data_IF_424658158000
#
_entry.id   IF_424658158000
#
_cell.length_a   1.000
_cell.length_b   1.000
_cell.length_c   1.000
_cell.angle_alpha   90.00
_cell.angle_beta   90.00
_cell.angle_gamma   90.00
#
_symmetry.space_group_name_H-M   'P 1'
#
loop_
_entity.id
_entity.type
_entity.pdbx_description
1 polymer ?
#
# COMPACT_ATOMS: atom_id res chain seq x y z
N UNK A 1 -11.46 -6.46 72.28
CA UNK A 1 -10.29 -6.19 71.11
C UNK A 1 -11.34 -6.99 70.35
N UNK A 2 -11.99 -6.42 69.48
CA UNK A 2 -13.23 -7.14 68.16
C UNK A 2 -12.56 -7.51 67.17
N UNK A 3 -12.68 -8.07 66.31
CA UNK A 3 -12.90 -8.21 64.81
C UNK A 3 -14.01 -7.18 64.05
N UNK A 4 -13.08 -6.93 62.83
CA UNK A 4 -13.74 -6.70 61.81
C UNK A 4 -13.06 -7.72 60.48
N UNK A 5 -14.21 -8.39 60.08
CA UNK A 5 -14.93 -9.03 58.74
C UNK A 5 -15.07 -8.02 58.10
N UNK A 6 -14.43 -8.22 56.63
CA UNK A 6 -14.96 -7.48 55.45
C UNK A 6 -16.16 -8.07 54.92
N UNK A 7 -17.32 -7.31 54.57
CA UNK A 7 -18.46 -7.90 54.31
C UNK A 7 -18.27 -7.59 52.68
N UNK A 8 -18.68 -8.38 51.62
CA UNK A 8 -18.66 -8.76 50.27
C UNK A 8 -20.39 -7.94 50.23
N UNK A 9 -20.79 -7.17 49.79
CA UNK A 9 -21.85 -6.27 49.12
C UNK A 9 -21.89 -6.75 47.58
N UNK A 10 -23.14 -7.19 47.38
CA UNK A 10 -23.69 -8.01 46.46
C UNK A 10 -24.68 -6.72 46.20
N UNK A 11 -24.30 -6.19 44.76
CA UNK A 11 -25.34 -4.94 44.10
C UNK A 11 -25.85 -6.32 43.33
N UNK A 12 -27.04 -6.88 42.90
CA UNK A 12 -28.01 -7.32 42.16
C UNK A 12 -28.36 -5.68 40.84
N UNK A 13 -27.98 -5.50 39.67
CA UNK A 13 -28.75 -4.65 38.99
C UNK A 13 -29.20 -5.74 37.46
N UNK A 14 -30.41 -5.91 37.37
CA UNK A 14 -31.12 -6.69 36.36
C UNK A 14 -31.30 -5.73 35.26
N UNK A 15 -30.62 -5.69 34.22
CA UNK A 15 -30.79 -4.86 32.67
C UNK A 15 -31.02 -5.80 31.79
N UNK A 16 -32.35 -5.42 31.29
CA UNK A 16 -33.25 -6.47 30.17
C UNK A 16 -31.97 -6.39 28.10
N UNK A 17 -32.18 -7.99 28.39
CA UNK A 17 -31.72 -8.14 27.03
C UNK A 17 -32.30 -7.99 25.99
N UNK A 18 -32.00 -7.05 25.31
CA UNK A 18 -32.96 -6.67 24.01
C UNK A 18 -32.30 -6.89 22.83
N UNK A 19 -32.65 -7.92 22.06
CA UNK A 19 -32.22 -8.75 21.09
C UNK A 19 -31.91 -7.71 19.96
N UNK A 20 -31.28 -6.81 19.64
CA UNK A 20 -30.88 -6.35 18.35
C UNK A 20 -30.10 -7.45 17.25
N UNK A 21 -31.53 -7.70 16.37
CA UNK A 21 -31.15 -8.81 15.22
C UNK A 21 -29.91 -8.11 14.34
N UNK A 22 -28.48 -8.57 14.44
CA UNK A 22 -27.90 -8.17 13.49
C UNK A 22 -28.13 -9.09 11.88
N UNK A 23 -28.50 -8.17 10.90
CA UNK A 23 -28.64 -8.46 9.69
C UNK A 23 -27.51 -9.35 9.72
N UNK A 24 -27.35 -10.97 9.60
CA UNK A 24 -26.07 -11.72 9.52
C UNK A 24 -25.98 -11.20 7.16
N UNK A 25 -25.16 -10.15 7.11
CA UNK A 25 -24.34 -10.38 5.53
C UNK A 25 -23.82 -11.86 5.30
N UNK A 26 -24.91 -12.29 5.03
CA UNK A 26 -24.47 -13.86 3.77
C UNK A 26 -23.17 -13.85 3.10
N UNK A 27 -22.47 -14.17 3.68
CA UNK A 27 -20.95 -14.32 2.78
C UNK A 27 -21.23 -15.90 1.94
N UNK A 28 -22.11 -15.79 1.19
CA UNK A 28 -22.05 -16.98 0.27
C UNK A 28 -20.60 -17.89 0.52
N UNK A 29 -20.05 -19.26 0.76
CA UNK A 29 -19.35 -19.41 1.47
C UNK A 29 -18.93 -20.20 -0.14
N UNK A 30 -19.86 -20.48 -1.41
CA UNK A 30 -19.58 -20.43 -2.64
C UNK A 30 -18.68 -19.82 -3.60
N UNK A 31 -17.96 -19.06 -3.13
CA UNK A 31 -16.71 -18.14 -4.22
C UNK A 31 -16.18 -19.21 -4.49
N UNK A 32 -15.45 -19.83 -5.36
CA UNK A 32 -14.69 -20.85 -5.83
C UNK A 32 -13.10 -19.68 -5.45
N UNK A 33 -12.27 -20.00 -4.56
CA UNK A 33 -11.10 -20.08 -4.32
C UNK A 33 -10.51 -20.37 -5.80
N UNK A 34 -10.22 -19.84 -6.78
CA UNK A 34 -9.23 -20.41 -7.93
C UNK A 34 -7.67 -20.23 -7.03
N UNK A 35 -7.38 -21.18 -6.28
CA UNK A 35 -6.05 -21.75 -6.24
C UNK A 35 -5.43 -21.67 -8.32
N UNK A 36 -5.10 -20.40 -8.19
CA UNK A 36 -4.38 -20.51 -9.69
C UNK A 36 -3.17 -21.40 -9.81
N UNK A 37 -2.92 -22.29 -9.94
CA UNK A 37 -2.06 -23.40 -10.49
C UNK A 37 -1.18 -22.65 -11.73
N UNK A 38 -0.08 -21.70 -11.03
CA UNK A 38 0.93 -21.68 -12.18
C UNK A 38 0.45 -21.23 -13.52
N UNK A 39 -0.11 -19.63 -13.49
CA UNK A 39 -0.53 -19.49 -14.56
C UNK A 39 0.52 -19.05 -15.80
N UNK A 40 0.80 -19.31 -16.81
CA UNK A 40 2.21 -19.43 -18.10
C UNK A 40 2.66 -18.03 -17.87
N UNK A 41 4.20 -18.45 -17.14
CA UNK A 41 5.29 -17.39 -17.16
C UNK A 41 5.08 -16.81 -18.60
N UNK A 42 5.56 -15.38 -18.62
CA UNK A 42 5.75 -14.63 -20.07
C UNK A 42 7.37 -15.15 -20.21
N UNK A 43 7.59 -16.34 -21.05
CA UNK A 43 9.04 -17.16 -21.43
C UNK A 43 10.04 -16.49 -21.38
N UNK A 44 10.04 -15.20 -21.64
CA UNK A 44 11.94 -14.71 -22.56
C UNK A 44 12.59 -13.78 -21.38
N UNK A 45 11.90 -13.36 -20.88
CA UNK A 45 12.84 -11.84 -19.67
C UNK A 45 13.45 -12.94 -18.05
N UNK A 46 14.30 -13.34 -18.60
CA UNK A 46 15.51 -13.29 -17.05
C UNK A 46 15.53 -12.53 -16.10
N UNK A 47 15.07 -11.45 -16.17
CA UNK A 47 15.03 -10.00 -15.24
C UNK A 47 13.64 -9.82 -14.76
N UNK A 48 12.77 -9.85 -13.56
CA UNK A 48 11.58 -9.80 -13.58
C UNK A 48 11.54 -8.79 -12.02
N UNK A 49 10.21 -7.99 -12.14
CA UNK A 49 9.89 -7.09 -11.31
C UNK A 49 9.56 -7.04 -10.16
N UNK A 50 10.00 -6.96 -8.45
CA UNK A 50 9.36 -7.49 -7.31
C UNK A 50 8.95 -6.07 -6.71
N UNK A 51 8.28 -6.31 -5.86
CA UNK A 51 8.25 -4.93 -4.60
C UNK A 51 9.44 -4.90 -4.02
N UNK A 52 10.41 -4.70 -4.47
CA UNK A 52 12.02 -4.30 -4.45
C UNK A 52 12.72 -4.15 -5.08
N UNK A 53 13.07 -3.99 -6.39
CA UNK A 53 13.33 -3.88 -7.49
C UNK A 53 13.56 -4.68 -7.92
N UNK A 54 14.17 -5.11 -9.23
CA UNK A 54 14.11 -6.53 -10.78
C UNK A 54 14.90 -7.19 -9.91
N UNK A 55 14.66 -8.51 -10.21
CA UNK A 55 15.35 -9.66 -9.30
C UNK A 55 15.39 -10.45 -10.75
N UNK A 56 16.29 -11.43 -10.80
CA UNK A 56 16.55 -12.62 -11.61
C UNK A 56 15.33 -13.86 -11.15
N UNK A 57 14.49 -14.24 -12.49
CA UNK A 57 13.61 -15.07 -12.15
C UNK A 57 13.79 -16.44 -11.56
N UNK A 58 14.68 -16.78 -11.96
CA UNK A 58 15.57 -18.06 -10.56
C UNK A 58 15.64 -17.72 -9.10
N UNK A 59 15.86 -16.63 -8.35
CA UNK A 59 15.45 -16.12 -7.51
C UNK A 59 14.25 -15.92 -6.50
N UNK A 60 13.17 -16.34 -7.54
CA UNK A 60 11.20 -15.50 -7.09
C UNK A 60 10.82 -16.94 -6.39
N UNK A 61 10.71 -17.04 -5.50
CA UNK A 61 10.08 -18.50 -5.06
C UNK A 61 8.40 -18.64 -4.45
N UNK A 62 7.77 -19.53 -4.83
CA UNK A 62 6.70 -19.26 -4.37
C UNK A 62 6.52 -20.42 -3.35
N UNK A 63 5.93 -19.45 -1.80
CA UNK A 63 5.72 -20.19 -0.34
C UNK A 63 4.52 -20.80 -0.59
N UNK A 64 4.10 -22.00 -0.88
CA UNK A 64 2.68 -22.53 -0.41
C UNK A 64 1.74 -22.09 0.99
N UNK A 65 0.53 -22.51 1.14
CA UNK A 65 -0.18 -22.04 2.41
C UNK A 65 0.19 -23.23 3.38
N UNK A 66 0.63 -24.18 2.91
CA UNK A 66 1.14 -25.01 4.26
C UNK A 66 2.70 -25.53 3.94
N UNK A 67 3.54 -24.17 4.03
CA UNK A 67 4.57 -23.89 4.43
C UNK A 67 4.87 -22.57 4.84
N UNK A 68 6.03 -22.26 5.65
CA UNK A 68 6.65 -20.99 6.19
C UNK A 68 7.98 -20.70 5.92
N UNK A 69 9.11 -20.06 6.20
CA UNK A 69 10.04 -19.47 5.70
C UNK A 69 10.93 -19.64 7.05
N UNK A 70 12.28 -20.41 6.92
CA UNK A 70 13.11 -20.51 8.31
C UNK A 70 14.06 -19.54 7.91
N UNK A 71 14.52 -18.35 8.91
CA UNK A 71 16.11 -18.56 8.69
C UNK A 71 16.90 -18.97 9.67
N UNK A 72 17.88 -19.44 9.04
CA UNK A 72 19.24 -20.41 9.83
C UNK A 72 20.36 -20.38 9.41
N UNK A 73 21.44 -19.83 9.99
CA UNK A 73 23.13 -19.69 9.93
C UNK A 73 23.45 -18.90 8.24
N UNK A 74 22.16 -17.84 8.22
CA UNK A 74 22.47 -17.14 6.58
C UNK A 74 21.88 -17.41 5.70
N UNK A 75 20.83 -18.64 5.81
CA UNK A 75 20.06 -19.54 4.66
C UNK A 75 18.52 -19.65 5.09
N UNK A 76 17.84 -19.02 3.94
CA UNK A 76 16.30 -19.26 4.01
C UNK A 76 15.80 -20.88 3.80
N UNK A 77 15.28 -21.15 5.02
CA UNK A 77 14.42 -22.64 3.92
C UNK A 77 12.71 -22.48 4.14
N UNK A 78 12.33 -23.33 3.25
CA UNK A 78 10.77 -23.18 2.67
C UNK A 78 10.62 -24.23 3.53
N UNK A 79 9.80 -24.73 4.18
CA UNK A 79 9.46 -25.81 5.31
C UNK A 79 8.08 -25.60 5.55
N UNK A 80 7.82 -27.01 5.04
CA UNK A 80 6.40 -27.55 5.34
C UNK A 80 5.63 -27.64 6.85
N UNK A 81 5.19 -27.08 7.01
CA UNK A 81 4.28 -27.09 8.20
C UNK A 81 4.14 -28.25 9.20
N UNK A 82 3.69 -29.18 8.31
CA UNK A 82 3.10 -29.96 9.45
C UNK A 82 3.88 -31.45 9.38
N UNK A 83 5.17 -31.76 8.12
CA UNK A 83 6.17 -32.58 8.34
C UNK A 83 7.83 -31.85 8.61
N UNK A 84 7.38 -31.09 8.99
CA UNK A 84 8.87 -30.15 8.78
C UNK A 84 9.46 -30.52 7.93
N UNK A 85 9.49 -30.67 6.85
CA UNK A 85 10.45 -31.25 5.56
C UNK A 85 10.77 -29.94 5.00
N UNK A 86 11.66 -29.64 4.66
CA UNK A 86 12.89 -28.89 3.77
C UNK A 86 12.09 -29.20 2.37
N UNK A 87 11.64 -28.01 1.63
CA UNK A 87 11.17 -28.19 0.50
C UNK A 87 12.63 -27.15 -0.88
N UNK A 88 13.40 -26.24 0.08
CA UNK A 88 13.64 -25.33 -0.11
C UNK A 88 15.13 -24.97 0.41
N UNK A 89 16.34 -24.96 -0.02
CA UNK A 89 17.14 -24.50 1.24
C UNK A 89 18.17 -23.02 -0.17
N UNK A 90 18.39 -22.13 0.10
CA UNK A 90 18.40 -20.59 -0.33
C UNK A 90 19.45 -19.86 0.24
N UNK A 91 20.73 -19.52 -0.11
CA UNK A 91 21.58 -18.66 0.81
C UNK A 91 21.14 -17.13 0.50
N UNK A 92 21.16 -16.76 1.78
CA UNK A 92 20.96 -15.47 2.21
C UNK A 92 22.23 -14.60 2.98
N UNK A 93 23.00 -14.90 2.22
CA UNK A 93 24.07 -14.31 2.45
C UNK A 93 25.03 -14.10 0.88
N UNK A 94 25.78 -13.07 0.80
CA UNK A 94 26.15 -12.09 -0.51
C UNK A 94 27.11 -12.75 -0.96
N UNK A 95 27.22 -13.62 -2.37
CA UNK A 95 27.47 -13.87 -2.88
C UNK A 95 28.30 -12.88 -3.53
N UNK A 96 29.50 -12.45 -3.69
CA UNK A 96 29.60 -11.17 -4.26
C UNK A 96 30.26 -10.55 -5.82
N UNK A 97 29.96 -12.35 -6.28
CA UNK A 97 30.16 -12.36 -7.46
C UNK A 97 29.29 -12.27 -8.49
N UNK A 98 27.56 -12.41 -7.80
CA UNK A 98 26.34 -12.10 -8.69
C UNK A 98 25.83 -10.84 -8.62
N UNK A 99 26.10 -10.14 -7.79
CA UNK A 99 26.16 -8.50 -7.88
C UNK A 99 26.99 -7.44 -9.60
N UNK A 100 28.22 -8.29 -9.48
CA UNK A 100 28.67 -7.72 -10.85
C UNK A 100 28.24 -8.43 -12.11
N UNK A 101 27.76 -9.71 -12.12
CA UNK A 101 26.94 -10.02 -13.19
C UNK A 101 26.25 -9.64 -13.93
N UNK A 102 24.73 -9.43 -12.54
CA UNK A 102 23.64 -8.30 -13.04
C UNK A 102 24.09 -7.54 -13.76
N UNK A 103 25.53 -6.05 -13.33
CA UNK A 103 25.80 -5.02 -13.32
C UNK A 103 26.84 -5.08 -14.80
N UNK A 104 27.20 -6.05 -15.50
CA UNK A 104 27.92 -6.80 -16.46
C UNK A 104 27.25 -6.89 -17.27
N UNK A 105 25.78 -7.80 -17.43
CA UNK A 105 24.82 -7.82 -18.37
C UNK A 105 24.12 -7.16 -18.93
N UNK A 106 24.03 -6.00 -18.10
CA UNK A 106 22.97 -4.74 -18.39
C UNK A 106 24.07 -3.76 -19.28
N UNK A 107 25.00 -3.94 -19.49
CA UNK A 107 25.94 -3.13 -20.20
C UNK A 107 26.08 -3.13 -22.42
N UNK A 108 25.47 -4.45 -22.50
CA UNK A 108 26.06 -4.43 -24.04
C UNK A 108 24.17 -4.62 -25.14
N UNK A 109 23.24 -4.06 -24.62
CA UNK A 109 22.37 -3.43 -25.83
C UNK A 109 22.10 -2.23 -26.37
N UNK A 110 21.98 -2.12 -27.70
CA UNK A 110 22.45 -1.31 -28.76
C UNK A 110 22.07 0.39 -28.28
N UNK A 111 23.60 1.15 -28.66
CA UNK A 111 23.87 2.74 -28.83
C UNK A 111 22.91 2.69 -30.42
N UNK A 112 21.59 3.53 -29.93
CA UNK A 112 21.27 4.41 -30.97
C UNK A 112 19.57 4.96 -30.55
N UNK A 113 19.69 5.30 -29.43
CA UNK A 113 18.14 5.92 -28.65
C UNK A 113 18.43 7.01 -27.88
N UNK A 114 17.94 8.09 -28.07
CA UNK A 114 18.42 9.28 -27.79
C UNK A 114 17.51 9.40 -26.38
N UNK A 115 16.90 8.41 -25.54
CA UNK A 115 16.39 8.56 -24.42
C UNK A 115 17.03 8.11 -23.13
N UNK A 116 17.52 8.88 -22.21
CA UNK A 116 18.50 8.49 -21.25
C UNK A 116 17.93 7.31 -20.85
N UNK A 117 18.81 6.57 -20.61
CA UNK A 117 18.93 5.09 -19.84
C UNK A 117 19.93 6.06 -18.66
N UNK A 118 18.80 6.38 -17.89
CA UNK A 118 19.66 6.61 -16.48
C UNK A 118 19.70 5.42 -15.56
N UNK A 119 21.00 5.45 -14.74
CA UNK A 119 21.44 4.54 -14.22
C UNK A 119 20.62 3.68 -13.01
N UNK A 120 20.06 2.96 -13.33
CA UNK A 120 19.00 2.31 -11.92
C UNK A 120 17.22 2.86 -11.95
N UNK A 121 16.69 2.72 -12.42
CA UNK A 121 15.70 2.86 -11.99
C UNK A 121 15.36 1.53 -11.04
N UNK A 122 14.91 1.63 -9.82
CA UNK A 122 15.28 0.69 -8.91
C UNK A 122 13.57 0.47 -8.68
N UNK A 123 13.01 1.22 -9.06
CA UNK A 123 11.49 0.94 -9.12
C UNK A 123 10.87 2.17 -8.27
N UNK A 124 11.41 2.80 -7.11
CA UNK A 124 10.85 3.29 -5.65
C UNK A 124 10.42 5.00 -6.33
N UNK A 125 9.32 4.68 -6.63
CA UNK A 125 8.92 6.08 -7.16
C UNK A 125 8.40 7.13 -5.93
N UNK A 126 7.55 6.80 -4.71
CA UNK A 126 7.66 7.69 -3.58
C UNK A 126 7.61 6.77 -2.36
N UNK A 127 8.02 7.50 -1.20
CA UNK A 127 7.70 6.18 0.27
C UNK A 127 7.61 7.16 1.34
N UNK A 128 7.42 6.68 2.43
CA UNK A 128 7.37 7.27 3.52
C UNK A 128 8.25 6.69 4.42
N UNK A 129 9.77 6.62 5.07
CA UNK A 129 9.98 5.84 6.08
C UNK A 129 10.21 6.33 7.56
N UNK A 130 9.80 5.84 8.21
CA UNK A 130 9.64 5.90 9.63
C UNK A 130 10.89 5.69 10.71
N UNK A 131 11.33 6.99 11.47
CA UNK A 131 12.44 6.36 12.00
C UNK A 131 11.96 6.47 13.56
N UNK A 132 12.29 5.85 14.83
CA UNK A 132 12.06 5.95 15.66
C UNK A 132 13.05 6.91 15.90
N UNK A 133 12.54 8.59 17.20
CA UNK A 133 13.20 9.45 17.82
C UNK A 133 13.58 9.16 19.11
N UNK A 134 13.87 7.95 19.88
CA UNK A 134 13.22 8.00 21.05
C UNK A 134 14.18 6.03 21.35
N UNK A 135 14.52 5.39 20.58
CA UNK A 135 14.86 4.10 21.06
C UNK A 135 14.03 3.21 21.06
N UNK A 136 13.04 2.96 20.36
CA UNK A 136 12.26 1.64 20.57
C UNK A 136 13.00 0.74 21.28
N UNK A 137 12.12 0.27 22.43
CA UNK A 137 12.20 -0.29 23.50
C UNK A 137 12.59 -1.70 23.12
N UNK A 138 11.90 -2.16 22.11
CA UNK A 138 11.96 -3.50 21.82
C UNK A 138 11.53 -3.83 20.42
N UNK A 139 11.59 -5.02 20.03
CA UNK A 139 10.79 -5.27 18.44
C UNK A 139 9.33 -5.09 18.56
N UNK A 140 9.06 -4.13 17.02
CA UNK A 140 8.12 -4.10 16.56
C UNK A 140 7.13 -5.30 16.62
N UNK A 141 5.91 -5.29 17.28
CA UNK A 141 5.06 -6.59 18.26
C UNK A 141 4.17 -6.32 16.87
N UNK A 142 3.72 -5.12 16.19
CA UNK A 142 2.21 -5.15 15.40
C UNK A 142 2.88 -4.00 14.75
N UNK A 143 2.72 -4.27 13.34
CA UNK A 143 2.42 -2.77 11.82
C UNK A 143 1.17 -3.37 11.26
N UNK A 144 0.31 -2.10 11.26
CA UNK A 144 -0.66 -2.54 10.44
C UNK A 144 -1.13 -1.56 9.44
N UNK A 145 -1.69 -0.92 8.72
CA UNK A 145 -2.34 0.14 8.13
C UNK A 145 -3.46 -0.80 7.13
N UNK A 146 -4.40 0.57 6.91
CA UNK A 146 -5.91 0.51 5.73
C UNK A 146 -5.48 0.97 5.01
N UNK A 147 -6.38 0.83 3.76
CA UNK A 147 -5.87 1.26 2.45
C UNK A 147 -7.38 1.05 1.56
N UNK A 148 -7.97 1.82 0.75
CA UNK A 148 -8.62 1.31 -0.69
C UNK A 148 -8.02 1.00 -1.71
N UNK A 149 -8.23 -0.09 -2.21
CA UNK A 149 -7.64 -0.25 -3.97
C UNK A 149 -7.78 0.69 -4.71
N UNK A 150 -7.41 1.36 -5.32
CA UNK A 150 -7.30 2.04 -6.11
C UNK A 150 -8.04 2.07 -7.32
N UNK A 151 -8.40 3.21 -8.27
CA UNK A 151 -8.78 2.62 -9.48
C UNK A 151 -7.79 1.93 -10.41
N UNK A 152 -8.38 1.66 -11.60
CA UNK A 152 -7.33 0.89 -12.68
C UNK A 152 -6.45 1.83 -12.96
N UNK A 153 -5.50 1.96 -13.89
CA UNK A 153 -4.79 2.92 -14.77
C UNK A 153 -5.64 3.33 -15.65
N UNK A 154 -5.39 4.18 -16.43
CA UNK A 154 -5.92 4.78 -17.45
C UNK A 154 -5.95 4.24 -18.51
N UNK A 155 -4.42 4.26 -19.27
CA UNK A 155 -3.46 3.72 -20.05
C UNK A 155 -3.26 1.98 -19.20
N UNK A 156 -3.81 1.11 -20.11
CA UNK A 156 -2.93 -0.14 -19.61
C UNK A 156 -2.39 -1.01 -20.53
N UNK A 157 -0.55 -0.76 -20.22
CA UNK A 157 0.10 -1.59 -20.69
C UNK A 157 0.40 -2.45 -19.73
N UNK A 158 2.15 -2.59 -20.11
CA UNK A 158 3.14 -3.62 -19.39
C UNK A 158 3.46 -3.20 -17.84
N UNK A 159 3.02 -1.95 -17.65
CA UNK A 159 3.30 -1.33 -15.96
C UNK A 159 3.12 -2.67 -15.14
N UNK A 160 3.91 -2.76 -14.22
CA UNK A 160 3.69 -3.38 -12.85
C UNK A 160 3.97 -2.41 -11.47
N UNK A 161 2.86 -2.06 -10.22
CA UNK A 161 2.46 -1.36 -9.74
C UNK A 161 2.27 -1.91 -8.07
N UNK A 162 3.23 -1.57 -7.10
CA UNK A 162 3.07 -2.32 -5.87
C UNK A 162 3.00 -0.69 -4.97
N UNK A 163 1.70 -1.32 -4.21
CA UNK A 163 1.97 -0.13 -2.64
C UNK A 163 1.44 -1.06 -1.38
N UNK A 164 2.47 -0.84 -0.89
CA UNK A 164 2.78 -1.88 0.37
C UNK A 164 3.15 -1.19 1.75
N UNK A 165 2.77 -1.56 2.65
CA UNK A 165 3.57 -1.46 4.17
C UNK A 165 4.87 -2.27 4.43
N UNK A 166 5.88 -2.20 4.65
CA UNK A 166 7.11 -2.95 5.05
C UNK A 166 8.27 -3.07 6.26
N UNK A 167 7.86 -3.77 7.11
CA UNK A 167 9.47 -3.80 7.70
C UNK A 167 10.33 -4.30 7.66
N UNK A 168 11.22 -3.97 7.58
CA UNK A 168 13.03 -4.30 6.89
C UNK A 168 13.90 -4.00 8.65
N UNK A 169 14.84 -4.76 8.61
CA UNK A 169 15.88 -4.80 9.30
C UNK A 169 16.76 -5.99 8.76
N UNK A 170 18.33 -5.70 10.02
CA UNK A 170 19.37 -6.92 9.83
C UNK A 170 20.15 -6.51 10.70
N UNK A 171 21.01 -7.69 10.41
CA UNK A 171 22.82 -7.87 10.93
C UNK A 171 23.56 -6.74 10.67
N UNK A 172 23.99 -5.45 11.31
CA UNK A 172 25.13 -5.41 10.82
C UNK A 172 26.33 -5.90 11.67
N UNK A 173 27.00 -6.89 10.49
CA UNK A 173 27.76 -7.87 11.01
C UNK A 173 28.79 -6.85 11.12
N UNK A 174 30.38 -7.11 11.57
CA UNK A 174 31.26 -6.46 11.64
C UNK A 174 32.17 -6.46 10.54
N UNK A 175 31.39 -7.22 9.91
CA UNK A 175 32.34 -7.55 8.24
C UNK A 175 31.36 -6.55 7.72
N UNK A 176 30.20 -5.95 7.54
CA UNK A 176 29.44 -4.68 6.97
C UNK A 176 28.86 -5.65 5.82
N UNK A 177 28.52 -7.33 5.98
CA UNK A 177 27.71 -7.80 5.35
C UNK A 177 25.73 -7.43 5.53
N UNK A 178 25.71 -6.56 5.54
CA UNK A 178 24.45 -5.87 5.91
C UNK A 178 22.89 -6.69 5.52
N UNK A 179 22.81 -8.12 6.28
CA UNK A 179 21.97 -9.02 6.45
C UNK A 179 20.23 -8.11 6.20
N UNK A 180 19.84 -7.32 5.08
CA UNK A 180 18.84 -6.56 5.21
C UNK A 180 17.54 -7.79 4.80
N UNK A 181 16.85 -7.77 5.67
CA UNK A 181 15.33 -8.75 5.64
C UNK A 181 14.65 -7.79 5.12
N UNK A 182 13.14 -7.68 4.71
CA UNK A 182 12.40 -6.92 4.28
C UNK A 182 10.74 -7.66 4.25
N UNK A 183 9.67 -7.69 4.87
CA UNK A 183 8.56 -7.91 4.99
C UNK A 183 7.16 -7.42 4.68
N UNK A 184 6.41 -7.50 3.38
CA UNK A 184 5.63 -6.80 2.79
C UNK A 184 4.43 -6.86 2.42
N UNK A 185 3.31 -7.14 3.04
CA UNK A 185 1.80 -7.15 2.64
C UNK A 185 1.64 -6.12 1.40
N UNK A 186 1.78 -7.00 0.33
CA UNK A 186 1.26 -5.90 -0.74
C UNK A 186 0.16 -6.13 -1.99
N UNK A 187 -0.38 -4.77 -2.10
CA UNK A 187 -0.86 -4.78 -3.18
C UNK A 187 -0.57 -4.64 -4.35
N UNK A 188 -1.14 -5.26 -5.43
CA UNK A 188 -0.17 -5.21 -6.77
C UNK A 188 -1.00 -4.68 -8.39
N UNK A 189 -1.00 -4.09 -8.69
CA UNK A 189 -0.83 -4.00 -10.36
C UNK A 189 -0.08 -4.53 -11.80
N UNK A 190 -0.63 -5.32 -12.56
CA UNK A 190 0.20 -5.78 -13.55
C UNK A 190 0.76 -7.01 -13.40
N UNK A 191 1.54 -7.57 -14.31
CA UNK A 191 2.44 -8.44 -14.11
C UNK A 191 3.42 -8.76 -13.19
N UNK A 192 3.58 -9.56 -12.41
CA UNK A 192 4.98 -9.80 -11.45
C UNK A 192 5.24 -11.50 -11.48
N UNK A 193 6.12 -11.69 -10.82
CA UNK A 193 6.63 -13.04 -10.73
C UNK A 193 5.65 -14.15 -9.72
N UNK A 194 4.62 -13.39 -8.70
CA UNK A 194 3.28 -14.32 -8.58
C UNK A 194 2.52 -13.81 -9.34
N UNK A 195 2.19 -13.50 -10.64
CA UNK A 195 1.31 -13.93 -11.45
C UNK A 195 0.65 -12.10 -11.86
N UNK A 196 -0.42 -12.03 -12.18
CA UNK A 196 -1.40 -11.18 -12.50
C UNK A 196 -1.66 -10.91 -13.50
N UNK A 197 -1.76 -9.32 -13.66
CA UNK A 197 -2.18 -9.15 -15.34
C UNK A 197 -2.92 -7.57 -14.83
N UNK A 198 -4.01 -6.96 -15.58
CA UNK A 198 -4.58 -6.21 -15.66
C UNK A 198 -5.92 -6.16 -14.85
N UNK A 199 -5.27 -5.97 -13.59
CA UNK A 199 -5.95 -6.47 -12.28
C UNK A 199 -5.42 -5.78 -10.80
N UNK A 200 -6.10 -5.96 -10.17
CA UNK A 200 -5.60 -5.72 -8.58
C UNK A 200 -5.57 -6.35 -7.81
N UNK A 201 -4.58 -7.15 -6.77
CA UNK A 201 -4.48 -8.27 -5.87
C UNK A 201 -3.41 -7.80 -5.26
N UNK A 202 -3.59 -8.91 -4.48
CA UNK A 202 -2.82 -9.09 -2.96
C UNK A 202 -1.89 -10.29 -2.84
N UNK A 203 -0.88 -10.06 -2.52
CA UNK A 203 0.30 -11.29 -2.04
C UNK A 203 1.09 -10.81 -0.75
N UNK A 204 1.77 -11.45 -0.01
CA UNK A 204 2.90 -11.11 1.06
C UNK A 204 4.17 -11.85 0.11
N UNK A 205 5.31 -11.04 0.89
CA UNK A 205 6.41 -10.80 0.10
C UNK A 205 7.65 -10.87 1.36
N UNK A 206 8.27 -11.93 1.48
CA UNK A 206 9.42 -11.43 2.37
C UNK A 206 10.87 -11.37 1.30
N UNK A 207 11.13 -10.38 1.06
CA UNK A 207 12.72 -10.37 0.26
C UNK A 207 13.98 -10.53 1.19
N UNK A 208 15.57 -11.03 0.97
CA UNK A 208 16.12 -10.44 1.66
C UNK A 208 17.07 -9.81 0.29
N UNK A 209 18.51 -8.78 1.06
CA UNK A 209 19.21 -8.53 0.05
C UNK A 209 20.39 -9.10 -0.35
N UNK A 210 20.09 -10.50 -0.43
CA UNK A 210 20.78 -11.19 -1.57
C UNK A 210 20.23 -11.59 -3.08
N UNK A 211 19.09 -10.78 -2.90
CA UNK A 211 18.20 -10.93 -3.92
C UNK A 211 17.34 -12.36 -4.10
N UNK A 212 16.87 -12.91 -3.04
CA UNK A 212 16.13 -14.20 -2.69
C UNK A 212 14.83 -13.02 -2.98
N UNK A 213 13.88 -13.47 -3.04
CA UNK A 213 12.33 -13.14 -3.02
C UNK A 213 11.39 -14.60 -2.80
N UNK A 214 10.48 -14.15 -2.04
CA UNK A 214 9.73 -15.09 -1.56
C UNK A 214 8.02 -14.38 -1.73
N UNK A 215 6.91 -14.93 -2.79
CA UNK A 215 5.94 -14.57 -2.32
C UNK A 215 5.32 -16.36 -1.98
N UNK A 216 3.55 -15.35 -1.33
CA UNK A 216 2.33 -16.37 -1.56
C UNK A 216 1.67 -16.40 -2.43
N UNK A 217 0.57 -16.93 -2.35
CA UNK A 217 -0.34 -17.03 -3.03
C UNK A 217 -1.60 -15.48 -3.22
N UNK A 218 -1.33 -15.31 -5.20
CA UNK A 218 -1.93 -13.84 -5.03
C UNK A 218 -3.47 -14.11 -4.94
N UNK A 219 -4.10 -13.46 -4.32
CA UNK A 219 -5.33 -13.10 -4.59
C UNK A 219 -6.12 -11.80 -5.52
N UNK A 220 -7.21 -11.98 -6.25
CA UNK A 220 -7.66 -10.44 -7.05
C UNK A 220 -8.72 -9.89 -5.91
N UNK A 221 -8.34 -8.74 -6.24
CA UNK A 221 -9.44 -7.44 -5.30
C UNK A 221 -9.82 -7.00 -6.29
N UNK A 222 -10.82 -6.13 -5.86
CA UNK A 222 -11.79 -4.98 -7.09
C UNK A 222 -11.44 -3.93 -6.23
N UNK A 223 -11.13 -2.65 -7.05
CA UNK A 223 -10.95 -1.40 -6.80
C UNK A 223 -12.04 -1.02 -5.99
N UNK A 224 -11.58 -0.05 -4.81
CA UNK A 224 -12.42 0.34 -3.84
C UNK A 224 -12.37 -0.29 -2.84
N UNK A 225 -12.05 -1.89 -2.81
CA UNK A 225 -12.45 -2.74 -1.84
C UNK A 225 -11.58 -2.10 -0.54
N UNK A 226 -12.14 -2.14 0.72
CA UNK A 226 -11.05 -1.81 1.91
C UNK A 226 -9.92 -2.95 1.79
N UNK A 227 -8.76 -2.72 2.37
CA UNK A 227 -7.98 -3.46 2.71
C UNK A 227 -6.85 -3.16 3.85
N UNK A 228 -6.64 -3.95 4.94
CA UNK A 228 -5.81 -4.17 6.45
C UNK A 228 -4.70 -5.13 6.20
N UNK A 229 -3.17 -4.32 5.70
CA UNK A 229 -2.35 -5.12 5.70
C UNK A 229 -1.87 -5.14 6.62
N UNK A 230 -0.75 -6.37 7.61
CA UNK A 230 -0.57 -6.85 8.59
C UNK A 230 0.92 -7.27 8.66
N UNK A 231 1.77 -6.71 9.23
CA UNK A 231 2.74 -7.66 10.09
C UNK A 231 3.29 -7.92 11.38
N UNK A 232 3.08 -9.08 11.56
CA UNK A 232 2.78 -9.24 13.21
C UNK A 232 3.91 -9.83 13.88
N UNK A 233 4.87 -9.57 15.05
CA UNK A 233 5.46 -10.71 15.66
C UNK A 233 4.80 -11.74 16.26
N UNK A 234 5.22 -13.20 15.73
CA UNK A 234 4.57 -14.21 16.23
C UNK A 234 5.58 -15.06 17.27
N UNK A 235 7.00 -14.53 17.21
CA UNK A 235 7.86 -14.95 18.40
C UNK A 235 8.73 -14.08 18.58
N UNK A 236 9.24 -14.29 19.82
CA UNK A 236 10.62 -13.31 20.27
C UNK A 236 11.35 -13.66 21.54
N UNK A 237 12.29 -15.26 20.74
CA UNK A 237 12.93 -16.03 21.45
C UNK A 237 14.56 -15.48 21.27
N UNK A 238 15.41 -15.27 22.69
CA UNK A 238 17.17 -15.69 22.39
C UNK A 238 17.25 -14.70 20.82
N UNK A 239 16.98 -13.15 21.38
CA UNK A 239 17.22 -12.37 20.06
C UNK A 239 17.15 -12.87 18.60
N UNK A 240 16.07 -13.66 18.17
CA UNK A 240 15.60 -14.13 16.97
C UNK A 240 13.95 -13.80 17.05
N UNK A 241 13.60 -13.55 15.79
CA UNK A 241 12.31 -13.15 15.81
C UNK A 241 11.29 -13.12 14.68
N UNK A 242 10.47 -13.78 14.93
CA UNK A 242 9.04 -14.41 14.41
C UNK A 242 8.14 -13.11 13.46
N UNK A 243 7.72 -13.16 12.65
CA UNK A 243 6.92 -12.38 11.90
C UNK A 243 5.98 -13.00 10.58
N UNK A 244 4.66 -12.48 10.87
CA UNK A 244 3.43 -13.08 9.96
C UNK A 244 2.95 -11.83 9.13
N UNK A 245 2.98 -11.97 7.60
CA UNK A 245 2.85 -11.13 6.87
C UNK A 245 1.35 -11.51 6.19
N UNK A 246 0.24 -10.24 6.19
CA UNK A 246 -1.30 -11.18 5.87
C UNK A 246 -2.09 -10.15 5.63
N UNK A 247 -3.11 -10.16 4.84
CA UNK A 247 -4.21 -9.13 4.91
C UNK A 247 -5.68 -9.77 5.60
N UNK A 248 -6.21 -8.86 6.41
CA UNK A 248 -7.13 -9.24 7.39
C UNK A 248 -8.50 -9.70 6.40
N UNK A 249 -8.88 -10.79 7.01
CA UNK A 249 -10.12 -11.12 6.20
C UNK A 249 -9.53 -11.88 4.93
N UNK A 250 -8.58 -12.30 4.46
CA UNK A 250 -7.96 -13.28 2.80
C UNK A 250 -6.85 -14.59 3.83
N UNK A 251 -7.43 -15.48 3.60
CA UNK A 251 -6.75 -16.82 3.39
C UNK A 251 -5.66 -16.90 3.47
N UNK A 252 -4.44 -15.99 2.89
CA UNK A 252 -3.23 -16.09 2.35
C UNK A 252 -1.97 -15.20 3.30
N UNK A 253 -0.96 -15.61 3.27
CA UNK A 253 -0.17 -15.26 4.44
C UNK A 253 1.43 -15.78 4.39
N UNK A 254 2.43 -15.22 4.96
CA UNK A 254 4.01 -15.44 4.97
C UNK A 254 4.39 -14.83 6.10
N UNK A 255 4.54 -16.55 6.89
CA UNK A 255 5.49 -16.72 7.69
C UNK A 255 6.63 -17.14 8.12
N UNK A 256 7.43 -16.23 8.56
CA UNK A 256 8.73 -16.13 8.61
C UNK A 256 9.43 -16.16 10.03
N UNK A 257 10.32 -17.24 10.23
CA UNK A 257 10.81 -17.84 11.79
C UNK A 257 12.46 -16.98 11.65
N UNK A 258 12.72 -16.85 13.06
CA UNK A 258 14.27 -16.68 13.55
C UNK A 258 14.81 -16.10 12.62
N UNK A 259 14.22 -14.43 12.33
CA UNK A 259 14.95 -13.28 11.65
C UNK A 259 15.82 -12.21 12.74
N UNK A 260 16.72 -11.53 11.83
CA UNK A 260 17.09 -10.59 13.06
C UNK A 260 16.02 -9.59 13.21
N UNK A 261 16.10 -8.71 14.33
CA UNK A 261 15.21 -7.81 14.90
C UNK A 261 14.87 -6.84 13.67
N UNK A 262 13.65 -6.79 13.29
CA UNK A 262 13.28 -5.51 12.08
C UNK A 262 12.55 -4.11 13.17
N UNK A 263 13.60 -2.81 12.90
CA UNK A 263 13.60 -2.25 13.00
C UNK A 263 13.66 -0.68 12.49
N UNK A 264 12.61 -0.60 11.15
CA UNK A 264 12.52 0.00 10.29
C UNK A 264 11.72 -0.32 9.14
N UNK A 265 10.54 0.44 8.75
CA UNK A 265 9.39 0.53 8.24
C UNK A 265 8.94 1.54 7.55
N UNK A 266 8.48 1.56 6.49
CA UNK A 266 7.89 2.16 5.53
C UNK A 266 6.13 1.86 5.06
N UNK A 267 6.03 3.12 4.31
CA UNK A 267 4.93 3.07 3.70
C UNK A 267 5.43 3.23 2.19
N UNK A 268 5.44 2.20 0.99
CA UNK A 268 5.86 2.72 -0.06
C UNK A 268 5.24 2.74 -1.75
N UNK A 269 5.27 3.23 -2.48
CA UNK A 269 4.78 2.91 -3.88
C UNK A 269 6.03 2.75 -4.84
N UNK A 270 5.90 1.21 -5.20
CA UNK A 270 6.95 1.28 -6.70
C UNK A 270 6.70 0.87 -7.58
N UNK A 271 6.78 1.32 -8.73
CA UNK A 271 6.23 0.95 -10.03
C UNK A 271 7.54 0.85 -11.14
N UNK A 272 7.30 -0.08 -12.24
CA UNK A 272 7.78 -0.48 -13.13
C UNK A 272 7.36 -0.56 -14.77
N UNK A 273 7.70 -0.56 -16.01
CA UNK A 273 7.76 -0.37 -16.87
C UNK A 273 6.52 0.45 -17.24
N UNK A 274 7.29 2.11 -16.28
CA UNK A 274 5.99 3.19 -16.78
C UNK A 274 6.29 4.20 -17.70
N UNK A 275 5.65 4.32 -19.15
CA UNK A 275 5.99 5.30 -19.80
C UNK A 275 5.20 6.31 -20.21
N UNK A 276 3.83 6.46 -19.50
CA UNK A 276 3.51 8.11 -19.15
C UNK A 276 2.51 7.90 -18.24
N UNK A 277 2.50 8.81 -17.56
CA UNK A 277 1.76 9.77 -16.04
C UNK A 277 0.44 8.73 -15.84
N UNK A 278 -0.31 8.25 -17.18
CA UNK A 278 -1.71 7.91 -17.58
C UNK A 278 -1.50 6.39 -16.96
N UNK A 279 -0.37 5.38 -17.10
CA UNK A 279 -0.44 3.99 -16.63
C UNK A 279 -0.45 4.10 -14.75
N UNK A 280 0.15 5.26 -14.49
CA UNK A 280 -0.24 4.96 -12.59
C UNK A 280 -2.37 4.68 -12.84
N UNK A 281 -2.65 4.48 -11.27
CA UNK A 281 -3.90 4.16 -11.05
C UNK A 281 -4.54 6.16 -11.42
N UNK A 282 -5.68 6.26 -12.00
CA UNK A 282 -6.20 7.09 -12.24
C UNK A 282 -7.09 7.72 -10.78
N UNK A 283 -6.53 7.45 -9.72
CA UNK A 283 -6.98 8.04 -8.84
C UNK A 283 -5.75 9.46 -8.47
N UNK A 284 -5.84 10.54 -7.94
CA UNK A 284 -4.82 11.33 -7.53
C UNK A 284 -4.03 10.40 -6.43
N UNK A 285 -4.67 10.04 -5.47
CA UNK A 285 -3.73 9.37 -4.80
C UNK A 285 -4.35 8.20 -3.55
N UNK A 286 -3.33 7.11 -2.74
CA UNK A 286 -3.58 6.28 -1.57
C UNK A 286 -3.71 6.97 -0.39
N UNK A 287 -4.16 6.62 0.10
CA UNK A 287 -4.64 7.70 1.82
C UNK A 287 -3.97 5.68 2.19
N UNK A 288 -3.08 5.60 2.77
CA UNK A 288 -2.71 4.67 3.82
C UNK A 288 -3.07 5.55 5.35
N UNK A 289 -4.06 4.99 5.93
CA UNK A 289 -4.63 5.52 7.45
C UNK A 289 -4.47 4.60 8.44
N UNK A 290 -5.00 4.57 9.65
CA UNK A 290 -4.62 4.05 11.05
C UNK A 290 -3.71 2.69 10.54
N UNK A 291 -2.76 3.50 10.45
CA UNK A 291 -1.29 3.54 10.51
C UNK A 291 -1.14 2.78 12.18
N UNK A 292 -0.98 1.90 12.91
CA UNK A 292 -0.48 1.58 14.13
C UNK A 292 0.47 0.46 13.86
N UNK A 293 1.60 1.02 14.42
CA UNK A 293 2.65 0.47 14.88
C UNK A 293 3.02 0.19 16.55
N UNK A 294 3.13 -0.84 16.92
CA UNK A 294 3.61 -1.25 18.20
C UNK A 294 4.57 -1.87 18.85
N UNK A 295 5.19 -1.72 19.89
CA UNK A 295 6.11 -2.23 20.54
C UNK A 295 5.54 -2.70 22.15
N UNK A 296 5.59 -4.38 21.55
CA UNK A 296 5.12 -4.94 22.88
C UNK A 296 3.73 -4.36 22.68
N UNK A 297 3.19 -3.56 23.63
CA UNK A 297 1.79 -3.45 23.78
C UNK A 297 1.71 -2.12 24.03
N UNK A 298 2.32 -1.21 23.58
CA UNK A 298 2.80 0.01 23.64
C UNK A 298 2.80 1.15 21.98
N UNK A 299 2.58 2.25 22.25
CA UNK A 299 2.65 2.90 20.71
C UNK A 299 3.47 3.96 20.70
N UNK A 300 5.11 3.62 20.34
CA UNK A 300 6.18 4.58 20.06
C UNK A 300 6.01 6.03 19.53
N UNK A 301 7.19 6.65 19.64
CA UNK A 301 6.85 7.82 19.31
C UNK A 301 7.68 7.80 17.83
N UNK A 302 7.17 7.97 17.07
CA UNK A 302 7.76 7.97 15.30
C UNK A 302 7.71 9.22 14.44
N UNK A 303 8.95 9.64 14.18
CA UNK A 303 8.90 10.48 12.85
C UNK A 303 9.06 9.53 11.68
N UNK A 304 8.26 10.57 10.68
CA UNK A 304 8.37 10.01 9.16
C UNK A 304 8.95 10.81 8.51
N UNK A 305 9.74 10.48 7.55
CA UNK A 305 10.28 11.10 6.48
C UNK A 305 9.90 10.75 5.40
N UNK A 306 9.50 11.74 4.70
CA UNK A 306 8.80 11.49 2.82
C UNK A 306 9.84 11.50 2.16
N UNK A 307 9.86 10.67 0.95
CA UNK A 307 10.83 10.75 0.07
C UNK A 307 11.70 11.98 -0.30
N UNK A 308 10.36 12.77 -0.61
CA UNK A 308 11.16 14.85 -1.45
C UNK A 308 12.35 14.86 -0.08
N UNK A 309 12.44 14.12 1.34
CA UNK A 309 13.94 14.59 1.69
C UNK A 309 14.63 14.24 1.65
N UNK A 310 14.58 13.12 0.57
CA UNK A 310 15.99 12.67 -0.03
C UNK A 310 16.31 13.00 -1.06
N UNK A 311 17.62 13.18 -1.63
CA UNK A 311 18.25 13.48 -2.70
C UNK A 311 18.15 12.56 -4.05
N UNK A 312 16.85 12.15 -4.28
CA UNK A 312 16.94 11.30 -5.37
C UNK A 312 15.27 10.67 -5.66
N UNK A 313 14.06 11.36 -5.60
CA UNK A 313 13.12 10.51 -5.47
C UNK A 313 12.81 10.78 -7.00
N UNK A 314 11.98 9.71 -7.59
CA UNK A 314 11.55 9.66 -9.26
C UNK A 314 10.27 10.44 -8.95
N UNK A 315 10.62 11.44 -9.80
CA UNK A 315 9.29 12.51 -10.10
C UNK A 315 8.61 12.70 -11.47
N UNK A 316 9.07 11.92 -12.46
CA UNK A 316 8.34 12.09 -13.58
C UNK A 316 6.61 12.33 -13.75
N UNK A 317 6.44 11.79 -13.12
CA UNK A 317 4.86 12.42 -13.25
C UNK A 317 4.28 13.34 -11.87
N UNK A 318 5.09 13.31 -11.03
CA UNK A 318 5.21 14.75 -9.85
C UNK A 318 4.67 14.20 -8.78
N UNK A 319 4.65 12.72 -8.80
CA UNK A 319 4.60 11.93 -7.65
C UNK A 319 5.12 11.92 -6.06
N UNK A 320 4.75 12.23 -4.92
CA UNK A 320 4.94 12.50 -3.94
C UNK A 320 4.16 11.76 -2.75
N UNK A 321 4.83 12.03 -1.42
CA UNK A 321 4.29 11.48 -0.35
C UNK A 321 3.97 12.34 0.83
N UNK A 322 3.24 12.94 1.48
CA UNK A 322 2.21 13.44 2.44
C UNK A 322 2.12 12.92 3.68
N UNK A 323 2.76 13.49 4.55
CA UNK A 323 2.55 12.83 6.05
C UNK A 323 1.27 13.41 6.55
N UNK A 324 0.03 12.75 6.39
CA UNK A 324 -1.18 13.67 7.16
C UNK A 324 -1.21 13.30 8.66
N UNK A 325 -0.78 12.18 9.32
CA UNK A 325 -0.59 12.23 10.69
C UNK A 325 0.77 11.32 10.67
N UNK A 326 1.69 11.66 11.55
CA UNK A 326 2.61 11.29 11.89
C UNK A 326 2.29 10.30 13.19
N UNK A 327 1.70 9.94 13.61
CA UNK A 327 1.46 8.97 15.07
C UNK A 327 1.70 7.75 14.83
N UNK A 328 2.33 7.06 15.18
CA UNK A 328 2.42 5.84 15.81
C UNK A 328 0.69 4.87 15.53
N UNK A 329 -0.39 5.37 16.42
CA UNK A 329 -1.56 5.26 16.77
C UNK A 329 -2.55 5.62 15.83
N UNK A 330 -2.96 4.97 14.56
CA UNK A 330 -3.78 6.13 13.69
C UNK A 330 -3.67 6.40 12.69
N UNK A 331 -2.32 6.61 12.55
CA UNK A 331 -1.67 7.57 11.53
C UNK A 331 -1.81 7.36 9.93
N UNK A 332 -1.51 8.73 9.41
CA UNK A 332 -2.37 8.70 7.88
C UNK A 332 -0.74 9.21 6.70
N UNK A 333 -0.64 8.52 6.02
CA UNK A 333 0.33 8.89 5.07
C UNK A 333 -0.48 8.51 3.68
N UNK A 334 -0.38 10.02 2.65
CA UNK A 334 -1.09 9.85 1.18
C UNK A 334 0.75 9.73 0.47
N UNK A 335 0.01 8.06 -0.38
CA UNK A 335 1.56 8.52 -1.76
C UNK A 335 0.48 8.88 -2.87
N UNK A 336 0.76 10.09 -3.43
CA UNK A 336 0.21 10.89 -4.20
C UNK A 336 0.59 9.80 -5.96
N UNK A 337 0.24 9.56 -6.65
CA UNK A 337 0.27 9.17 -8.00
C UNK A 337 0.75 10.65 -8.96
N UNK A 338 0.01 11.27 -8.69
CA UNK A 338 0.27 12.64 -9.64
C UNK A 338 0.44 13.68 -9.01
N UNK A 339 0.92 14.63 -9.16
CA UNK A 339 0.68 16.27 -8.74
C UNK A 339 -1.11 16.68 -8.69
N UNK A 340 -1.52 16.92 -7.43
CA UNK A 340 -2.65 17.17 -7.53
C UNK A 340 -2.63 18.17 -8.40
N UNK A 341 -3.20 19.13 -9.64
CA UNK A 341 -3.48 20.01 -10.20
C UNK A 341 -4.55 21.56 -9.51
N UNK A 342 -3.62 22.25 -8.51
CA UNK A 342 -4.47 23.43 -8.29
C UNK A 342 -5.47 23.75 -9.04
N UNK A 343 -6.62 23.65 -9.15
CA UNK A 343 -7.43 24.33 -9.83
C UNK A 343 -7.49 25.65 -9.31
N UNK A 344 -6.96 26.96 -10.23
CA UNK A 344 -7.07 28.34 -9.84
C UNK A 344 -6.81 28.64 -8.10
N UNK A 345 -5.72 28.64 -7.46
CA UNK A 345 -5.56 28.80 -5.99
C UNK A 345 -5.73 28.60 -4.90
N UNK A 346 -6.85 27.61 -5.37
CA UNK A 346 -7.92 26.04 -4.10
C UNK A 346 -6.67 25.23 -4.02
N UNK A 347 -5.84 25.16 -3.05
CA UNK A 347 -4.71 25.05 -2.24
C UNK A 347 -5.80 23.70 -1.41
N UNK A 348 -6.74 23.95 -1.12
CA UNK A 348 -7.20 23.22 -0.16
C UNK A 348 -8.42 22.14 -0.37
N UNK A 349 -8.82 22.07 -2.17
CA UNK A 349 -9.22 20.84 -2.31
C UNK A 349 -8.95 20.75 -3.93
N UNK A 350 -8.50 19.53 -3.93
CA UNK A 350 -8.40 19.06 -5.43
C UNK A 350 -9.02 18.05 -5.75
N UNK A 351 -9.28 18.60 -7.65
CA UNK A 351 -10.19 17.86 -8.30
C UNK A 351 -9.86 17.31 -9.25
N UNK A 352 -9.65 15.87 -9.46
CA UNK A 352 -9.07 15.15 -10.79
C UNK A 352 -9.92 13.93 -11.06
N UNK A 353 -9.69 13.16 -11.99
CA UNK A 353 -9.08 13.50 -13.42
C UNK A 353 -9.69 14.83 -13.74
N UNK A 354 -8.44 15.44 -14.42
CA UNK A 354 -8.66 16.46 -15.33
C UNK A 354 -8.24 16.71 -17.00
N UNK A 355 -8.59 16.64 -17.87
CA UNK A 355 -10.27 16.15 -17.74
C UNK A 355 -10.88 14.58 -16.56
N UNK A 356 -11.88 14.86 -16.72
CA UNK A 356 -12.89 13.43 -15.99
C UNK A 356 -13.37 13.16 -16.91
N UNK A 357 -13.75 11.52 -16.95
CA UNK A 357 -14.53 10.41 -17.37
C UNK A 357 -15.68 10.44 -16.92
N UNK A 358 -16.47 9.15 -17.00
CA UNK A 358 -17.72 9.65 -16.06
C UNK A 358 -17.90 10.04 -14.05
N UNK A 359 -16.38 9.82 -14.07
CA UNK A 359 -16.30 9.90 -11.96
C UNK A 359 -15.23 11.51 -12.56
N UNK A 360 -15.67 11.93 -11.45
CA UNK A 360 -14.81 13.17 -10.68
C UNK A 360 -14.46 12.92 -9.46
N UNK A 361 -13.95 13.06 -9.12
CA UNK A 361 -13.26 12.87 -7.36
C UNK A 361 -12.45 14.23 -6.73
N UNK A 362 -13.02 14.32 -5.97
CA UNK A 362 -12.64 15.35 -4.75
C UNK A 362 -12.16 14.86 -3.78
N UNK A 363 -10.92 15.49 -3.73
CA UNK A 363 -10.41 15.46 -2.19
C UNK A 363 -9.79 16.35 -1.46
N UNK A 364 -10.09 16.54 -0.05
CA UNK A 364 -9.33 17.86 0.59
C UNK A 364 -8.15 17.33 0.92
N UNK A 365 -7.17 18.77 0.66
CA UNK A 365 -5.45 18.54 1.25
C UNK A 365 -5.55 18.24 2.65
N UNK A 366 -6.72 18.93 3.17
CA UNK A 366 -6.68 18.41 5.19
C UNK A 366 -8.41 18.51 5.42
N UNK A 367 -8.35 17.50 6.87
CA UNK A 367 -9.75 17.25 6.82
C UNK A 367 -10.73 18.86 6.72
N UNK A 368 -11.32 18.86 6.31
CA UNK A 368 -12.73 20.05 6.05
C UNK A 368 -13.92 19.79 6.83
N UNK A 369 -13.85 20.66 8.44
CA UNK A 369 -15.24 20.27 8.88
C UNK A 369 -16.51 21.23 8.32
N UNK A 370 -17.61 20.57 8.24
CA UNK A 370 -19.04 21.27 8.30
C UNK A 370 -18.92 21.63 6.24
N UNK A 371 -18.12 20.75 5.55
CA UNK A 371 -17.96 21.18 3.82
C UNK A 371 -19.75 20.84 3.58
N UNK A 372 -19.92 21.40 2.84
CA UNK A 372 -21.10 21.54 1.85
C UNK A 372 -20.59 21.98 0.25
N UNK A 373 -20.73 20.44 -0.33
CA UNK A 373 -20.73 20.13 -1.87
C UNK A 373 -21.77 19.96 -2.98
N UNK A 374 -21.65 21.30 -3.44
CA UNK A 374 -22.79 21.00 -4.70
C UNK A 374 -22.42 21.32 -6.13
N UNK A 375 -23.53 20.77 -7.08
CA UNK A 375 -23.20 21.13 -8.58
C UNK A 375 -24.50 21.46 -8.64
N UNK A 376 -24.27 22.52 -9.61
CA UNK A 376 -25.19 23.08 -10.49
C UNK A 376 -25.53 23.62 -11.99
N UNK A 377 -26.54 22.86 -12.57
CA UNK A 377 -26.16 22.79 -14.14
C UNK A 377 -26.39 23.96 -14.49
N UNK A 378 -26.31 24.23 -15.86
CA UNK A 378 -26.29 25.79 -16.70
C UNK A 378 -27.65 26.49 -16.62
N UNK A 379 -28.76 25.85 -15.85
CA UNK A 379 -29.95 26.69 -15.67
C UNK A 379 -29.83 26.86 -14.17
N UNK A 380 -28.85 27.06 -13.74
CA UNK A 380 -29.08 27.31 -11.69
C UNK A 380 -29.60 26.07 -11.28
N UNK A 381 -30.09 24.87 -11.35
CA UNK A 381 -30.87 23.41 -10.96
C UNK A 381 -29.45 22.81 -10.34
N UNK A 382 -29.70 23.01 -9.10
CA UNK A 382 -28.93 21.51 -8.07
C UNK A 382 -29.06 20.09 -8.16
N UNK A 383 -28.15 20.10 -9.37
CA UNK A 383 -28.18 18.43 -9.53
C UNK A 383 -27.44 17.51 -8.62
N UNK A 384 -26.51 17.89 -7.74
CA UNK A 384 -26.09 17.08 -6.90
C UNK A 384 -25.78 18.07 -5.61
N UNK A 385 -26.30 17.71 -4.47
CA UNK A 385 -25.76 18.32 -2.77
C UNK A 385 -25.42 17.51 -2.07
N UNK A 386 -24.40 17.61 -1.21
CA UNK A 386 -24.26 16.79 0.05
C UNK A 386 -23.17 17.46 0.92
N UNK A 387 -23.72 17.33 2.32
CA UNK A 387 -22.94 17.87 3.60
C UNK A 387 -22.44 16.97 3.87
N UNK A 388 -21.04 17.40 4.42
CA UNK A 388 -20.22 16.28 5.12
C UNK A 388 -19.46 16.91 6.62
N UNK A 389 -19.42 16.59 7.38
CA UNK A 389 -18.90 17.01 9.14
C UNK A 389 -17.71 16.78 9.14
N UNK A 390 -17.17 15.95 8.53
CA UNK A 390 -16.04 15.79 8.36
C UNK A 390 -15.33 15.44 7.17
N UNK A 391 -14.70 15.92 6.45
CA UNK A 391 -14.19 15.68 4.84
C UNK A 391 -12.74 15.52 4.61
N UNK A 392 -12.55 14.23 4.67
CA UNK A 392 -11.19 13.65 5.13
C UNK A 392 -10.71 12.80 4.34
N UNK A 393 -11.83 12.47 3.52
CA UNK A 393 -11.24 11.65 2.27
C UNK A 393 -11.70 11.71 0.70
N UNK A 394 -11.48 10.96 -0.53
CA UNK A 394 -12.09 11.00 -1.49
C UNK A 394 -13.32 11.07 -1.85
N UNK A 395 -13.83 12.19 -1.94
CA UNK A 395 -15.62 11.71 -2.36
C UNK A 395 -15.19 11.47 -4.57
N UNK A 396 -16.09 10.78 -4.80
CA UNK A 396 -16.07 10.55 -6.17
C UNK A 396 -17.29 11.19 -6.21
N UNK A 397 -17.98 11.66 -7.60
CA UNK A 397 -19.01 11.87 -7.76
C UNK A 397 -19.03 11.20 -9.36
N UNK A 398 -20.15 10.40 -9.51
CA UNK A 398 -20.96 10.20 -10.72
C UNK A 398 -21.44 10.46 -11.99
N UNK A 399 -21.01 11.46 -12.89
CA UNK A 399 -21.47 12.22 -14.06
C UNK A 399 -22.21 11.42 -14.99
N UNK A 400 -21.50 9.64 -14.73
CA UNK A 400 -22.67 8.95 -16.41
C UNK A 400 -23.79 9.94 -16.85
N UNK A 401 -24.63 9.57 -15.77
CA UNK A 401 -26.23 9.93 -16.14
C UNK A 401 -26.45 11.41 -16.36
N UNK A 402 -25.49 12.21 -16.47
CA UNK A 402 -25.88 13.89 -16.10
C UNK A 402 -25.49 14.39 -17.90
N UNK A 403 -26.36 15.38 -18.28
CA UNK A 403 -26.39 15.85 -19.75
C UNK A 403 -25.26 16.24 -20.00
N UNK A 404 -25.03 16.67 -21.55
CA UNK A 404 -23.77 17.15 -21.84
C UNK A 404 -23.97 18.84 -21.74
N UNK A 405 -23.06 19.39 -20.94
CA UNK A 405 -23.28 20.97 -20.44
C UNK A 405 -22.00 21.74 -19.68
N UNK A 406 -22.53 22.94 -19.24
CA UNK A 406 -21.70 23.68 -18.27
C UNK A 406 -22.55 23.53 -16.98
N UNK A 407 -21.79 22.72 -15.76
CA UNK A 407 -21.38 23.41 -14.51
C UNK A 407 -21.00 23.85 -13.74
N UNK A 408 -21.28 23.83 -12.62
CA UNK A 408 -20.66 25.10 -11.41
C UNK A 408 -20.77 23.85 -9.93
N UNK A 409 -19.09 23.85 -9.78
CA UNK A 409 -19.11 23.36 -8.25
C UNK A 409 -18.83 23.96 -7.48
N UNK A 410 -19.92 24.34 -6.38
CA UNK A 410 -19.59 25.16 -5.01
C UNK A 410 -18.94 24.09 -3.92
N UNK A 411 -18.07 24.70 -3.11
CA UNK A 411 -18.01 24.40 -1.78
C UNK A 411 -18.35 25.37 -1.15
N UNK A 412 -18.78 24.62 0.20
CA UNK A 412 -18.89 26.04 1.11
C UNK A 412 -18.49 25.21 2.80
N UNK A 413 -17.80 25.95 3.34
CA UNK A 413 -16.91 25.63 4.77
C UNK A 413 -16.20 26.56 5.33
N UNK A 414 -16.31 27.28 6.55
CA UNK A 414 -15.88 28.22 7.50
C UNK A 414 -15.94 29.49 6.73
N UNK A 415 -17.07 29.79 6.67
CA UNK A 415 -17.96 31.30 6.02
C UNK A 415 -17.14 31.62 4.57
N UNK A 416 -16.56 30.40 4.20
CA UNK A 416 -16.13 30.73 2.76
C UNK A 416 -16.99 30.02 1.74
N UNK A 417 -16.70 30.74 0.58
CA UNK A 417 -17.83 29.69 -0.53
C UNK A 417 -16.63 29.36 -2.09
N UNK A 418 -16.51 28.60 -2.53
CA UNK A 418 -15.47 28.29 -3.42
C UNK A 418 -15.84 27.70 -4.56
N UNK A 419 -16.11 28.19 -5.86
CA UNK A 419 -17.24 28.06 -7.28
C UNK A 419 -15.92 27.82 -8.16
N UNK A 420 -16.05 26.44 -9.18
CA UNK A 420 -15.73 26.49 -10.20
C UNK A 420 -16.46 25.79 -11.22
N UNK A 421 -16.32 26.37 -12.57
CA UNK A 421 -16.85 26.19 -14.15
C UNK A 421 -16.21 24.92 -14.73
N UNK A 422 -17.42 23.62 -15.18
CA UNK A 422 -16.40 22.59 -15.44
C UNK A 422 -17.29 22.13 -16.87
N UNK A 423 -17.11 22.13 -18.17
CA UNK A 423 -17.54 21.34 -19.13
C UNK A 423 -17.90 19.71 -19.05
N UNK A 424 -18.87 19.50 -19.28
CA UNK A 424 -19.10 17.91 -19.70
C UNK A 424 -19.69 17.80 -20.99
N UNK A 425 -18.60 17.30 -21.63
CA UNK A 425 -18.87 17.49 -23.60
C UNK A 425 -19.73 16.15 -23.88
N UNK A 426 -19.81 15.91 -24.84
CA UNK A 426 -20.63 14.80 -26.13
C UNK A 426 -20.20 13.62 -25.28
N UNK A 427 -18.45 13.71 -25.27
CA UNK A 427 -17.75 11.75 -25.28
C UNK A 427 -17.74 11.92 -23.44
N UNK A 428 -18.43 12.04 -23.00
CA UNK A 428 -18.80 11.84 -21.54
C UNK A 428 -17.47 12.03 -20.83
N UNK A 429 -16.80 13.53 -21.42
CA UNK A 429 -15.40 14.19 -20.73
C UNK A 429 -15.78 14.97 -20.02
N UNK A 430 -15.78 15.06 -18.53
CA UNK A 430 -15.65 15.91 -17.88
C UNK A 430 -14.50 17.47 -17.78
N UNK A 431 -14.78 18.19 -17.98
CA UNK A 431 -13.38 18.91 -18.14
C UNK A 431 -13.55 20.41 -16.63
N UNK A 432 -12.63 20.87 -15.81
CA UNK A 432 -12.58 21.80 -15.39
C UNK A 432 -11.84 22.68 -15.98
N UNK A 433 -12.46 24.00 -16.19
CA UNK A 433 -11.92 25.08 -17.17
C UNK A 433 -11.09 26.42 -16.11
N UNK A 434 -10.15 26.49 -16.15
CA UNK A 434 -9.21 27.21 -15.35
C UNK A 434 -9.49 28.67 -16.17
N UNK A 435 -10.06 29.41 -15.32
CA UNK A 435 -10.66 31.06 -15.48
C UNK A 435 -8.92 31.79 -15.57
#
# INVERSE_FOLDING_TARGET
MQNKGMLIFIFCFSFIIEFFAQTSLETNPNKRVYSIDSAPVNSGREVVYTPFGPALKSNVHYVAGDQHLEYKDGTIRIVQNVTGKIKGEYNAVINDNLTRKVKSENKQYDINSSIREDDSDNGWISFAVGQDLYEISGPISHYSATWNVPSPPNCKADQTIYIFIALQGGFISENRDNRDHIIQPVLQWGWSPAGGGNYWAICNWHVTNNNQFFCDSLITVNPGTPLKGIIRLTSSLDGQYSYRSYFEGYGTGIEVLNLPELTSFCVALEAYNLYSCNEYPADEKVRVKNINIMTGDTYPKIKWFPSQEFTDPVNDCNQFTEIVDGSSQGGAIDIHFHTPSPINNFEEIHIFPNPAGDYLNISPNRPILNCRIEIINSSGRKVYNTFIENFDYELDIDFSSYPPGMYFIRFSYFDSIYSLKASRESNHTFKIIKR
#
